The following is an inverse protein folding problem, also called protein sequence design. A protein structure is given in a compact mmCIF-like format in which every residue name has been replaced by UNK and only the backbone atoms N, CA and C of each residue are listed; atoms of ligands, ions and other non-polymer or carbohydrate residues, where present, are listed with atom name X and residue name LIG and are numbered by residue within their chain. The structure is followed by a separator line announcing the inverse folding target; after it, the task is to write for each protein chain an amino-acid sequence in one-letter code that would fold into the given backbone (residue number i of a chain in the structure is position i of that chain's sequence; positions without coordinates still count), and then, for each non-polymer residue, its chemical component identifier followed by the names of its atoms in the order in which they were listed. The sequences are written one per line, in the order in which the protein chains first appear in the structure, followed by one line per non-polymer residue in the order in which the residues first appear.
data_IF_653165912488
#
_entry.id   IF_653165912488
#
_cell.length_a   1.000
_cell.length_b   1.000
_cell.length_c   1.000
_cell.angle_alpha   90.00
_cell.angle_beta   90.00
_cell.angle_gamma   90.00
#
_symmetry.space_group_name_H-M   'P 1'
#
loop_
_entity.id
_entity.type
_entity.pdbx_description
1 polymer ?
#
# COMPACT_ATOMS: atom_id res chain seq x y z
N UNK A 1 -45.68 33.11 -15.55
CA UNK A 1 -44.14 33.34 -16.57
C UNK A 1 -43.09 32.91 -15.95
N UNK A 2 -42.17 33.41 -14.85
CA UNK A 2 -41.07 33.26 -14.44
C UNK A 2 -41.16 32.02 -14.37
N UNK A 3 -41.70 31.23 -13.31
CA UNK A 3 -41.95 30.26 -12.94
C UNK A 3 -41.82 29.11 -14.30
N UNK A 4 -42.57 29.22 -15.39
CA UNK A 4 -42.34 28.39 -16.67
C UNK A 4 -40.93 28.48 -17.10
N UNK A 5 -40.63 29.73 -17.34
CA UNK A 5 -38.79 29.44 -17.95
C UNK A 5 -38.08 28.51 -16.90
N UNK A 6 -38.10 28.92 -15.83
CA UNK A 6 -37.15 27.89 -15.09
C UNK A 6 -37.49 26.40 -14.82
N UNK A 7 -38.71 26.21 -14.83
CA UNK A 7 -39.02 24.71 -15.59
C UNK A 7 -38.44 24.17 -17.15
N UNK A 8 -38.47 25.13 -17.63
CA UNK A 8 -38.05 24.75 -18.64
C UNK A 8 -36.59 24.63 -19.13
N UNK A 9 -36.32 25.76 -18.29
CA UNK A 9 -34.56 25.57 -17.92
C UNK A 9 -34.14 24.08 -17.52
N UNK A 10 -34.75 23.89 -16.48
CA UNK A 10 -34.48 22.23 -15.51
C UNK A 10 -35.09 21.31 -16.27
N UNK A 11 -35.61 21.52 -17.67
CA UNK A 11 -36.28 20.33 -17.97
C UNK A 11 -34.99 20.24 -19.38
N UNK A 12 -34.95 21.14 -20.22
CA UNK A 12 -33.69 20.99 -21.15
C UNK A 12 -32.18 20.79 -20.18
N UNK A 13 -31.81 20.93 -18.83
CA UNK A 13 -30.76 20.78 -18.18
C UNK A 13 -30.92 19.08 -17.66
N UNK A 14 -31.88 18.55 -17.07
CA UNK A 14 -31.58 16.96 -16.62
C UNK A 14 -32.15 16.22 -18.01
N UNK A 15 -33.48 16.39 -18.70
CA UNK A 15 -34.18 15.92 -19.51
C UNK A 15 -33.05 15.82 -21.03
N UNK A 16 -33.32 16.78 -21.65
CA UNK A 16 -32.37 17.01 -23.17
C UNK A 16 -30.89 16.55 -22.96
N UNK A 17 -30.29 17.30 -22.22
CA UNK A 17 -28.99 17.44 -22.04
C UNK A 17 -28.05 16.50 -20.88
N UNK A 18 -28.92 16.03 -20.01
CA UNK A 18 -28.69 14.80 -19.07
C UNK A 18 -27.68 13.95 -19.49
N UNK A 19 -27.68 13.24 -20.59
CA UNK A 19 -27.41 12.30 -20.95
C UNK A 19 -25.79 12.69 -21.35
N UNK A 20 -25.88 13.30 -21.49
CA UNK A 20 -25.15 14.60 -22.84
C UNK A 20 -23.30 15.13 -21.48
N UNK A 21 -24.11 15.57 -20.43
CA UNK A 21 -23.68 15.50 -18.81
C UNK A 21 -22.95 14.61 -18.28
N UNK A 22 -24.05 13.47 -18.71
CA UNK A 22 -23.24 12.25 -17.49
C UNK A 22 -22.44 11.63 -18.54
N UNK A 23 -22.35 11.43 -20.00
CA UNK A 23 -21.14 10.91 -20.73
C UNK A 23 -20.01 11.58 -20.63
N UNK A 24 -20.32 12.95 -20.89
CA UNK A 24 -18.95 13.91 -20.43
C UNK A 24 -19.00 14.13 -19.04
N UNK A 25 -19.12 13.99 -17.68
CA UNK A 25 -18.75 13.81 -17.18
C UNK A 25 -17.97 12.61 -16.32
N UNK A 26 -17.55 11.74 -17.01
CA UNK A 26 -16.85 11.09 -16.47
C UNK A 26 -15.33 11.74 -16.15
N UNK A 27 -15.18 12.14 -14.78
CA UNK A 27 -13.74 12.44 -13.65
C UNK A 27 -12.68 11.89 -14.70
N UNK A 28 -12.26 11.76 -15.40
CA UNK A 28 -10.62 11.85 -16.01
C UNK A 28 -9.87 12.41 -14.83
N UNK A 29 -9.96 11.94 -13.84
CA UNK A 29 -8.27 12.29 -12.79
C UNK A 29 -7.19 11.94 -13.60
N UNK A 30 -6.55 13.03 -14.13
CA UNK A 30 -5.45 12.69 -14.96
C UNK A 30 -4.25 12.66 -13.62
N UNK A 31 -3.85 11.50 -13.00
CA UNK A 31 -2.97 11.17 -12.36
C UNK A 31 -1.36 11.52 -12.68
N UNK A 32 -0.44 12.00 -12.40
CA UNK A 32 1.37 12.13 -12.72
C UNK A 32 1.47 10.61 -11.76
N UNK A 33 2.08 9.50 -12.52
CA UNK A 33 2.32 8.61 -12.14
C UNK A 33 3.84 8.71 -11.72
N UNK A 34 4.51 9.43 -10.96
CA UNK A 34 6.24 9.47 -11.28
C UNK A 34 6.77 8.35 -11.57
N UNK A 35 7.79 8.22 -12.48
CA UNK A 35 8.79 7.45 -12.79
C UNK A 35 9.75 7.48 -11.92
N UNK A 36 9.78 6.13 -11.36
CA UNK A 36 11.40 6.88 -10.68
C UNK A 36 12.63 6.43 -11.54
N UNK A 37 13.60 7.15 -11.58
CA UNK A 37 14.75 7.19 -12.28
C UNK A 37 15.88 6.27 -11.44
N UNK A 38 16.13 5.55 -12.41
CA UNK A 38 17.23 4.44 -11.90
C UNK A 38 18.62 5.18 -11.48
N UNK A 39 19.13 4.41 -10.47
CA UNK A 39 20.63 4.69 -9.84
C UNK A 39 21.72 4.44 -10.90
N UNK A 40 22.23 5.82 -10.54
CA UNK A 40 23.97 5.57 -11.84
C UNK A 40 24.76 4.59 -11.32
N UNK A 41 25.11 3.63 -11.82
CA UNK A 41 26.14 2.34 -11.65
C UNK A 41 27.72 2.85 -10.82
N UNK A 42 27.98 2.41 -10.15
CA UNK A 42 29.41 2.45 -9.26
C UNK A 42 30.24 1.39 -9.54
N UNK A 43 31.46 2.37 -9.73
CA UNK A 43 32.87 1.38 -10.41
C UNK A 43 33.87 1.52 -9.74
N UNK A 44 34.68 0.82 -9.81
CA UNK A 44 36.11 0.73 -9.19
C UNK A 44 36.97 1.75 -9.99
N UNK A 45 38.24 1.98 -9.47
CA UNK A 45 39.22 2.54 -10.48
C UNK A 45 39.84 2.05 -11.73
N UNK A 46 39.01 0.36 -11.70
CA UNK A 46 39.60 -0.25 -13.01
C UNK A 46 37.97 -0.72 -13.85
N UNK A 47 37.40 0.10 -13.44
CA UNK A 47 35.82 -0.04 -14.27
C UNK A 47 35.40 -1.13 -14.16
N UNK A 48 35.97 -2.13 -12.81
CA UNK A 48 35.07 -2.76 -12.11
C UNK A 48 34.00 -2.52 -11.50
N UNK A 49 32.04 -3.16 -11.70
CA UNK A 49 30.76 -2.67 -11.44
C UNK A 49 30.87 -3.16 -9.69
N UNK A 50 30.59 -2.11 -8.77
CA UNK A 50 30.70 -2.41 -7.55
C UNK A 50 29.10 -2.57 -7.28
N UNK A 51 28.34 -1.36 -7.22
CA UNK A 51 26.74 -1.10 -7.35
C UNK A 51 25.93 -0.98 -9.02
N UNK A 52 25.04 -1.72 -9.44
CA UNK A 52 24.26 -1.55 -10.20
C UNK A 52 22.77 -1.88 -9.97
N UNK A 53 22.03 -1.48 -11.01
CA UNK A 53 20.39 -1.85 -11.06
C UNK A 53 19.86 -2.75 -11.96
N UNK A 54 19.54 -4.31 -11.16
CA UNK A 54 18.63 -5.29 -11.96
C UNK A 54 17.20 -5.03 -12.45
N UNK A 55 16.58 -4.69 -13.52
CA UNK A 55 15.19 -5.02 -13.43
C UNK A 55 14.32 -6.28 -13.03
N UNK A 56 13.51 -6.08 -11.96
CA UNK A 56 13.05 -6.76 -11.40
C UNK A 56 11.33 -6.66 -11.72
N UNK A 57 10.33 -7.24 -10.81
CA UNK A 57 8.95 -7.53 -11.39
C UNK A 57 8.59 -7.08 -9.37
N UNK A 58 7.12 -6.66 -9.09
CA UNK A 58 7.18 -6.31 -8.25
C UNK A 58 5.26 -6.53 -8.42
N UNK A 59 4.34 -7.14 -7.89
CA UNK A 59 3.17 -6.93 -7.27
C UNK A 59 2.54 -5.95 -6.50
N UNK A 60 2.10 -5.68 -6.95
CA UNK A 60 0.77 -4.22 -6.38
C UNK A 60 -0.54 -4.72 -6.22
N UNK A 61 -1.24 -3.89 -5.59
CA UNK A 61 -2.59 -4.62 -5.60
C UNK A 61 -3.18 -2.89 -5.12
N UNK A 62 -4.24 -2.21 -5.71
CA UNK A 62 -4.74 -1.08 -5.63
C UNK A 62 -6.35 -1.03 -4.84
N UNK A 63 -7.28 0.08 -4.76
CA UNK A 63 -8.52 -0.29 -4.30
C UNK A 63 -9.31 1.20 -5.44
N UNK A 64 -9.08 0.85 -6.50
CA UNK A 64 -9.53 1.87 -7.33
C UNK A 64 -10.94 1.16 -7.60
N UNK A 65 -11.89 -0.21 -7.43
CA UNK A 65 -12.46 -0.47 -7.85
C UNK A 65 -13.82 0.17 -7.13
N UNK A 66 -15.15 0.12 -7.66
CA UNK A 66 -16.27 0.71 -7.03
C UNK A 66 -17.02 -0.47 -6.68
N UNK A 67 -17.43 -0.50 -5.48
CA UNK A 67 -18.28 -2.07 -4.68
C UNK A 67 -19.82 -1.10 -4.08
N UNK A 68 -20.66 -1.94 -4.15
CA UNK A 68 -22.21 -1.57 -3.60
C UNK A 68 -22.26 -1.76 -1.89
N UNK A 69 -21.33 -2.34 -1.52
CA UNK A 69 -21.20 -2.27 0.00
C UNK A 69 -19.72 -2.71 0.36
N UNK A 70 -19.12 -2.45 2.06
CA UNK A 70 -17.65 -2.63 2.36
C UNK A 70 -17.87 -3.89 2.22
N UNK A 71 -18.81 -4.90 2.64
CA UNK A 71 -18.63 -6.41 2.97
C UNK A 71 -18.68 -6.84 1.48
N UNK A 72 -19.07 -6.39 0.46
CA UNK A 72 -18.78 -7.26 -0.70
C UNK A 72 -17.29 -6.61 -1.20
N UNK A 73 -16.95 -5.40 -0.87
CA UNK A 73 -15.83 -4.79 -1.42
C UNK A 73 -14.35 -5.82 -0.52
N UNK A 74 -14.84 -6.74 0.97
CA UNK A 74 -14.26 -7.22 1.76
C UNK A 74 -14.09 -8.97 1.37
N UNK A 75 -15.10 -9.07 0.52
CA UNK A 75 -14.93 -10.57 0.29
C UNK A 75 -14.17 -10.40 -1.38
N UNK A 76 -14.48 -9.22 -2.21
CA UNK A 76 -13.65 -9.46 -3.19
C UNK A 76 -12.48 -9.39 -2.96
N UNK A 77 -11.52 -8.35 -2.14
CA UNK A 77 -10.54 -8.08 -1.66
C UNK A 77 -9.41 -9.17 -0.98
N UNK A 78 -9.97 -9.73 -0.75
CA UNK A 78 -10.08 -10.88 0.59
C UNK A 78 -9.32 -12.34 -0.16
N UNK A 79 -10.39 -12.26 -1.45
CA UNK A 79 -10.30 -13.22 -2.33
C UNK A 79 -9.43 -13.22 -3.14
N UNK A 80 -9.28 -12.06 -4.02
CA UNK A 80 -7.72 -11.53 -4.79
C UNK A 80 -6.27 -11.81 -4.02
N UNK A 81 -6.69 -11.47 -2.91
CA UNK A 81 -5.34 -11.06 -1.91
C UNK A 81 -5.15 -13.02 -1.20
N UNK A 82 -5.61 -13.65 -0.81
CA UNK A 82 -5.81 -15.17 -0.92
C UNK A 82 -5.33 -16.02 -1.86
N UNK A 83 -5.81 -14.96 -3.34
CA UNK A 83 -5.14 -15.79 -4.58
C UNK A 83 -3.86 -15.60 -4.47
N UNK A 84 -3.24 -13.98 -4.38
CA UNK A 84 -1.77 -13.90 -5.02
C UNK A 84 -1.04 -14.22 -3.76
N UNK A 85 -1.48 -14.15 -2.30
CA UNK A 85 -0.94 -14.47 -1.70
C UNK A 85 -0.23 -15.89 -1.12
N UNK A 86 -1.20 -17.31 -2.11
CA UNK A 86 -0.82 -18.50 -1.90
C UNK A 86 0.30 -18.71 -3.13
N UNK A 87 -0.12 -17.95 -4.78
CA UNK A 87 0.88 -17.98 -5.41
C UNK A 87 2.52 -17.90 -5.04
N UNK A 88 2.09 -16.20 -4.46
CA UNK A 88 3.48 -16.12 -3.58
C UNK A 88 4.00 -17.10 -2.75
N UNK A 89 3.64 -17.53 -1.67
CA UNK A 89 3.99 -18.16 -0.73
C UNK A 89 4.56 -19.86 -1.64
N UNK A 90 3.48 -20.40 -2.50
CA UNK A 90 4.17 -21.43 -3.42
C UNK A 90 5.30 -21.27 -3.90
N UNK A 91 5.76 -19.99 -4.75
CA UNK A 91 6.74 -19.56 -5.28
C UNK A 91 7.81 -19.48 -4.22
N UNK A 92 7.66 -19.52 -2.87
CA UNK A 92 8.89 -18.97 -2.25
C UNK A 92 9.46 -17.50 -1.99
N UNK A 93 7.87 -16.67 -2.37
CA UNK A 93 8.43 -15.25 -2.39
C UNK A 93 8.13 -14.87 -1.23
N UNK A 94 8.53 -13.68 -1.16
CA UNK A 94 9.00 -12.88 0.07
C UNK A 94 7.70 -11.74 -0.06
N UNK A 95 6.77 -12.12 1.00
CA UNK A 95 6.15 -10.91 1.30
C UNK A 95 6.46 -9.09 1.79
N UNK A 96 6.54 -8.18 1.18
CA UNK A 96 6.52 -7.17 1.90
C UNK A 96 6.12 -6.82 3.06
N UNK A 97 6.58 -6.67 4.65
CA UNK A 97 5.65 -6.52 5.58
C UNK A 97 5.84 -5.56 6.72
N UNK A 98 5.37 -4.29 6.54
CA UNK A 98 5.81 -2.99 7.41
C UNK A 98 4.89 -3.42 8.83
N UNK A 99 4.14 -4.34 9.16
CA UNK A 99 3.02 -4.45 9.74
C UNK A 99 3.74 -4.40 10.96
N UNK A 100 3.06 -3.95 12.53
CA UNK A 100 3.57 -4.32 13.68
C UNK A 100 3.28 -5.27 14.62
N UNK A 101 2.77 -6.22 14.25
CA UNK A 101 2.69 -7.46 14.76
C UNK A 101 3.26 -8.87 14.16
N UNK A 102 3.90 -9.40 14.20
CA UNK A 102 4.43 -10.46 13.77
C UNK A 102 3.24 -12.33 14.66
N UNK A 103 3.24 -13.05 13.87
CA UNK A 103 2.63 -14.19 14.06
C UNK A 103 3.98 -15.20 13.55
N UNK A 104 3.98 -15.76 15.07
CA UNK A 104 4.73 -16.53 15.83
C UNK A 104 4.69 -18.31 15.12
N UNK A 105 5.39 -19.48 14.94
CA UNK A 105 5.24 -20.47 15.14
C UNK A 105 3.96 -21.34 15.61
N UNK A 106 3.76 -20.70 16.59
CA UNK A 106 2.64 -21.33 17.98
C UNK A 106 1.11 -20.80 17.29
N UNK A 107 1.51 -19.97 16.34
CA UNK A 107 0.04 -19.65 16.06
C UNK A 107 -0.48 -17.93 16.97
N UNK A 108 0.35 -17.69 17.93
CA UNK A 108 0.38 -16.24 18.71
C UNK A 108 1.01 -14.66 17.71
N UNK A 109 0.37 -13.90 18.55
CA UNK A 109 0.80 -12.67 17.69
C UNK A 109 1.35 -11.90 18.76
N UNK A 110 2.63 -11.56 18.57
CA UNK A 110 3.15 -10.26 19.40
C UNK A 110 3.68 -9.30 18.42
N UNK A 111 3.79 -7.81 19.10
CA UNK A 111 4.65 -6.87 18.75
C UNK A 111 6.20 -6.74 18.40
N UNK A 112 6.42 -6.07 17.43
CA UNK A 112 7.84 -6.33 17.29
C UNK A 112 8.03 -5.03 17.16
N UNK A 113 7.51 -3.54 17.51
CA UNK A 113 7.73 -2.35 18.09
C UNK A 113 7.42 -2.19 19.86
N UNK A 114 7.80 -1.36 20.45
CA UNK A 114 7.35 -0.70 21.26
C UNK A 114 7.66 0.53 21.54
N UNK A 115 6.85 1.15 22.60
CA UNK A 115 7.20 2.54 23.07
C UNK A 115 6.27 3.52 22.64
N UNK A 116 6.63 4.68 21.93
CA UNK A 116 5.86 5.63 21.59
C UNK A 116 5.62 5.24 19.59
N UNK A 117 6.72 4.41 19.09
CA UNK A 117 6.06 3.71 18.05
C UNK A 117 4.89 2.50 18.00
N UNK A 118 4.86 1.93 19.18
CA UNK A 118 3.96 1.02 19.66
C UNK A 118 2.06 1.92 19.54
N UNK A 119 2.70 3.15 20.69
CA UNK A 119 1.39 4.05 20.82
C UNK A 119 0.64 4.93 19.62
N UNK A 120 1.62 4.81 18.72
CA UNK A 120 1.46 5.11 17.44
C UNK A 120 0.90 4.24 16.50
N UNK A 121 1.10 2.76 16.57
CA UNK A 121 0.79 2.19 15.58
C UNK A 121 -0.33 1.59 15.60
N UNK A 122 -0.87 1.58 17.52
CA UNK A 122 -2.41 1.57 17.54
C UNK A 122 -2.64 2.77 17.42
N UNK A 123 -2.69 4.13 17.92
CA UNK A 123 -3.24 4.99 17.26
C UNK A 123 -4.01 4.74 15.46
N UNK A 124 -3.22 4.42 14.82
CA UNK A 124 -3.21 4.33 13.10
C UNK A 124 -4.20 3.07 12.86
N UNK A 125 -4.12 1.81 13.79
CA UNK A 125 -5.34 0.97 13.79
C UNK A 125 -6.45 1.42 13.97
N UNK A 126 -7.10 2.10 15.15
CA UNK A 126 -8.34 2.29 15.68
C UNK A 126 -8.45 3.84 14.76
N UNK A 127 -7.71 4.35 14.40
CA UNK A 127 -8.04 5.75 13.35
C UNK A 127 -8.07 6.98 13.65
N UNK A 128 -7.73 7.10 15.46
CA UNK A 128 -6.97 8.30 16.20
C UNK A 128 -5.87 8.92 15.38
N UNK A 129 -6.30 10.11 15.58
CA UNK A 129 -5.20 11.24 15.08
C UNK A 129 -3.56 11.00 16.27
N UNK A 130 -3.93 10.81 17.46
CA UNK A 130 -2.37 11.05 18.31
C UNK A 130 -2.95 9.61 19.19
N UNK A 131 -1.47 9.94 19.40
CA UNK A 131 -1.74 8.10 20.41
C UNK A 131 -2.60 9.12 22.20
N UNK A 132 -2.33 9.91 22.05
CA UNK A 132 -2.81 11.19 23.23
C UNK A 132 -4.34 10.57 23.14
N UNK A 133 -5.24 10.01 21.62
CA UNK A 133 -6.54 10.47 21.46
C UNK A 133 -7.02 8.63 21.74
N UNK A 134 -5.72 7.98 22.42
CA UNK A 134 -6.68 6.41 22.46
C UNK A 134 -7.45 6.14 23.87
N UNK A 135 -8.65 5.84 23.68
CA UNK A 135 -9.44 5.29 24.75
C UNK A 135 -10.01 3.85 24.98
N UNK A 136 -11.12 3.91 25.91
CA UNK A 136 -11.23 2.53 26.00
C UNK A 136 -13.08 2.73 25.19
N UNK A 137 -12.70 1.87 24.58
CA UNK A 137 -13.96 2.01 23.18
C UNK A 137 -14.93 0.98 24.11
N UNK A 138 -16.27 1.56 24.55
CA UNK A 138 -17.80 1.21 25.16
C UNK A 138 -18.31 -0.04 23.84
N UNK A 139 -18.16 0.19 22.74
CA UNK A 139 -18.98 -0.77 21.66
C UNK A 139 -18.12 -2.50 21.21
N UNK A 140 -16.62 -2.18 21.34
CA UNK A 140 -16.10 -2.89 20.81
C UNK A 140 -15.27 -3.97 22.68
N UNK A 141 -14.93 -3.09 23.54
CA UNK A 141 -15.48 -3.45 24.92
C UNK A 141 -13.52 -3.42 25.01
N UNK A 142 -13.11 -2.87 23.70
CA UNK A 142 -10.99 -2.65 23.44
C UNK A 142 -10.45 -1.26 24.56
N UNK A 143 -9.78 -2.07 25.31
CA UNK A 143 -8.90 -0.26 25.87
C UNK A 143 -7.68 -0.15 24.83
N UNK A 144 -8.16 0.48 23.88
CA UNK A 144 -7.45 0.97 22.48
C UNK A 144 -5.77 1.30 23.03
N UNK A 145 -5.78 2.01 23.90
CA UNK A 145 -3.99 2.24 24.67
C UNK A 145 -3.52 0.99 24.93
N UNK A 146 -3.78 0.12 25.66
CA UNK A 146 -3.63 -1.00 26.61
C UNK A 146 -3.96 -2.44 25.43
N UNK A 147 -4.40 -2.27 24.05
CA UNK A 147 -4.77 -3.55 23.28
C UNK A 147 -3.59 -4.54 22.78
N UNK A 148 -3.86 -5.58 23.17
CA UNK A 148 -2.64 -6.76 23.32
C UNK A 148 -2.60 -6.92 21.14
N UNK A 149 -1.63 -7.52 21.35
CA UNK A 149 -1.51 -7.71 19.75
C UNK A 149 -2.52 -8.87 19.46
N UNK A 150 -3.42 -9.76 19.96
CA UNK A 150 -4.55 -10.61 19.38
C UNK A 150 -5.77 -9.62 19.45
N UNK A 151 -5.71 -8.80 20.40
CA UNK A 151 -7.05 -8.18 20.64
C UNK A 151 -7.01 -6.78 19.14
N UNK A 152 -5.46 -6.77 18.89
CA UNK A 152 -5.88 -6.01 17.60
C UNK A 152 -5.89 -6.43 16.19
N UNK A 153 -5.53 -8.14 16.23
CA UNK A 153 -5.47 -8.91 15.14
C UNK A 153 -7.13 -9.27 15.08
N UNK A 154 -7.90 -9.59 15.98
CA UNK A 154 -9.14 -9.70 15.95
C UNK A 154 -10.14 -8.71 15.82
N UNK A 155 -9.79 -7.35 16.03
CA UNK A 155 -10.05 -6.07 15.78
C UNK A 155 -10.10 -6.22 14.14
N UNK A 156 -9.01 -6.42 13.48
CA UNK A 156 -8.40 -6.07 12.28
C UNK A 156 -9.56 -7.06 11.31
N UNK A 157 -9.47 -8.47 11.72
CA UNK A 157 -10.08 -9.55 10.94
C UNK A 157 -11.86 -9.19 11.46
N UNK A 158 -12.42 -8.63 11.91
CA UNK A 158 -13.48 -8.55 12.70
C UNK A 158 -14.14 -8.05 10.97
N UNK A 159 -15.68 -8.20 10.99
CA UNK A 159 -16.44 -7.87 10.04
C UNK A 159 -16.71 -6.80 9.27
N UNK A 160 -16.55 -5.24 10.83
CA UNK A 160 -16.86 -4.26 10.54
C UNK A 160 -15.25 -3.67 9.99
N UNK A 161 -14.09 -4.18 10.09
CA UNK A 161 -12.56 -3.60 9.26
C UNK A 161 -12.95 -4.69 7.96
N UNK A 162 -11.49 -5.87 8.01
CA UNK A 162 -11.15 -6.40 6.77
C UNK A 162 -12.20 -7.54 6.73
N UNK A 163 -12.94 -8.17 7.44
CA UNK A 163 -14.11 -9.17 7.55
C UNK A 163 -13.55 -10.22 6.65
N UNK A 164 -12.59 -10.46 7.35
CA UNK A 164 -11.61 -12.14 7.03
C UNK A 164 -12.28 -13.45 7.15
N UNK A 165 -12.63 -14.20 6.49
CA UNK A 165 -13.16 -15.37 6.42
C UNK A 165 -12.67 -15.79 7.38
N UNK A 166 -13.19 -17.13 8.16
CA UNK A 166 -12.28 -18.03 9.02
C UNK A 166 -12.69 -19.32 8.02
N UNK A 167 -12.78 -19.47 6.55
CA UNK A 167 -12.24 -20.35 5.92
C UNK A 167 -10.56 -20.81 5.43
N UNK A 168 -10.16 -19.14 5.63
CA UNK A 168 -8.49 -18.82 5.66
C UNK A 168 -7.97 -19.75 6.76
N UNK A 169 -6.94 -19.98 6.31
CA UNK A 169 -5.89 -20.47 7.71
C UNK A 169 -5.26 -19.69 7.93
N UNK A 170 -4.79 -19.57 9.63
CA UNK A 170 -4.05 -18.77 10.20
C UNK A 170 -2.82 -17.89 9.59
N UNK A 171 -2.26 -18.62 9.02
CA UNK A 171 -1.25 -18.08 7.95
C UNK A 171 -1.70 -17.19 6.97
N UNK A 172 -2.67 -17.84 6.16
CA UNK A 172 -2.75 -17.02 5.06
C UNK A 172 -4.06 -15.66 5.99
N UNK A 173 -4.30 -15.65 6.36
CA UNK A 173 -5.29 -14.86 7.35
C UNK A 173 -4.45 -13.78 7.85
N UNK A 174 -3.74 -14.16 8.51
CA UNK A 174 -2.45 -12.84 9.08
C UNK A 174 -1.75 -11.94 7.40
N UNK A 175 -1.40 -12.96 6.65
CA UNK A 175 -0.59 -12.47 5.54
C UNK A 175 -1.85 -11.51 4.99
N UNK A 176 -3.31 -11.91 4.97
CA UNK A 176 -4.15 -10.97 3.66
C UNK A 176 -4.03 -9.59 4.75
N UNK A 177 -4.07 -9.75 6.43
CA UNK A 177 -4.31 -8.21 7.43
C UNK A 177 -3.02 -8.01 7.04
N UNK A 178 -1.80 -8.14 6.79
CA UNK A 178 -0.65 -7.64 6.34
C UNK A 178 -0.93 -6.18 5.66
N UNK A 179 -1.20 -6.73 4.09
CA UNK A 179 -1.68 -6.22 3.13
C UNK A 179 -2.58 -5.35 3.41
N UNK A 180 -3.50 -5.39 3.74
CA UNK A 180 -5.04 -5.06 4.04
C UNK A 180 -4.56 -3.59 4.97
N UNK A 181 -4.15 -3.78 6.29
CA UNK A 181 -3.32 -2.98 6.72
C UNK A 181 -2.26 -1.98 5.82
N UNK A 182 -1.52 -2.36 5.04
CA UNK A 182 -0.79 -1.23 4.26
C UNK A 182 -2.35 -0.49 3.55
N UNK A 183 -2.75 -0.96 2.66
CA UNK A 183 -3.95 -0.35 2.28
C UNK A 183 -4.87 0.46 3.05
N UNK A 184 -4.43 0.10 4.25
CA UNK A 184 -5.13 1.58 5.34
C UNK A 184 -4.98 2.89 5.04
N UNK A 185 -3.34 2.55 5.05
CA UNK A 185 -2.41 4.26 5.31
C UNK A 185 -2.85 4.67 4.14
N UNK A 186 -3.27 4.02 2.41
CA UNK A 186 -3.82 4.58 1.44
C UNK A 186 -5.54 5.13 1.56
N UNK A 187 -6.08 4.88 2.15
CA UNK A 187 -7.26 5.33 2.72
C UNK A 187 -8.04 6.20 1.78
N UNK A 188 -7.52 7.46 1.90
CA UNK A 188 -7.64 8.49 1.27
C UNK A 188 -7.19 8.87 -0.54
N UNK A 189 -5.95 7.63 -1.08
CA UNK A 189 -5.41 7.84 -1.79
C UNK A 189 -5.82 6.57 -2.28
N UNK A 190 -7.20 6.32 -2.52
CA UNK A 190 -7.25 4.68 -2.74
C UNK A 190 -6.86 4.19 -4.19
N UNK A 191 -5.96 5.04 -4.99
CA UNK A 191 -5.49 4.90 -6.41
C UNK A 191 -4.29 4.68 -6.30
N UNK A 192 -3.57 4.77 -5.21
CA UNK A 192 -2.29 4.18 -5.13
C UNK A 192 -1.93 3.06 -4.64
N UNK A 193 -1.12 2.61 -5.64
CA UNK A 193 -0.81 0.97 -5.26
C UNK A 193 0.06 0.80 -3.65
N UNK A 194 -0.38 -0.42 -3.57
CA UNK A 194 0.39 -0.70 -2.37
C UNK A 194 0.96 -2.17 -3.16
N UNK A 195 2.48 -1.82 -2.93
CA UNK A 195 3.34 -3.11 -3.25
C UNK A 195 3.04 -4.13 -2.15
N UNK A 196 2.81 -5.45 -2.24
CA UNK A 196 2.94 -6.84 -2.04
C UNK A 196 4.33 -7.81 -1.88
N UNK A 197 4.77 -8.20 -2.94
CA UNK A 197 6.06 -8.42 -3.11
C UNK A 197 6.98 -7.92 -4.26
N UNK A 198 8.13 -7.80 -3.91
CA UNK A 198 9.60 -6.89 -4.86
C UNK A 198 10.20 -8.60 -4.97
N UNK A 199 11.20 -8.13 -5.97
CA UNK A 199 11.81 -8.98 -7.07
C UNK A 199 10.85 -10.57 -7.10
N UNK A 200 9.63 -10.66 -7.56
CA UNK A 200 9.17 -11.84 -7.88
C UNK A 200 9.55 -12.29 -8.87
N UNK A 201 9.35 -14.22 -9.34
CA UNK A 201 9.85 -14.77 -10.01
C UNK A 201 8.84 -14.08 -11.73
N UNK A 202 9.27 -14.72 -12.88
CA UNK A 202 8.67 -14.83 -14.14
C UNK A 202 7.58 -16.11 -13.87
N UNK A 203 7.17 -16.70 -13.23
CA UNK A 203 6.01 -17.39 -13.02
C UNK A 203 5.21 -17.02 -12.26
N UNK A 204 5.58 -16.04 -11.25
CA UNK A 204 4.27 -15.53 -10.27
C UNK A 204 3.83 -13.92 -11.25
N UNK A 205 5.07 -13.28 -12.72
CA UNK A 205 4.39 -12.90 -13.35
C UNK A 205 3.42 -13.24 -14.26
N UNK A 206 3.81 -14.05 -14.73
CA UNK A 206 2.55 -15.11 -15.97
C UNK A 206 1.90 -15.39 -15.11
N UNK A 207 1.64 -15.88 -13.93
CA UNK A 207 0.57 -16.58 -13.49
C UNK A 207 -0.93 -15.21 -13.64
N UNK A 208 -0.02 -13.88 -13.19
CA UNK A 208 -0.77 -12.92 -12.71
C UNK A 208 -1.18 -12.11 -14.10
N UNK A 209 -0.52 -12.09 -15.25
CA UNK A 209 -1.02 -12.05 -16.41
C UNK A 209 -2.18 -12.98 -16.89
N UNK A 210 -2.17 -13.94 -16.63
CA UNK A 210 -2.91 -15.15 -17.52
C UNK A 210 -4.33 -14.92 -16.34
N UNK A 211 -4.31 -14.68 -14.91
CA UNK A 211 -5.28 -14.37 -14.38
C UNK A 211 -6.14 -12.93 -14.19
N UNK A 212 -5.52 -11.88 -14.85
CA UNK A 212 -5.92 -10.40 -14.76
C UNK A 212 -7.96 -10.21 -15.14
N UNK A 213 -8.22 -11.01 -15.43
CA UNK A 213 -9.45 -11.15 -15.32
C UNK A 213 -10.18 -11.33 -13.97
N UNK A 214 -9.73 -12.28 -13.18
CA UNK A 214 -9.77 -12.40 -11.53
C UNK A 214 -9.36 -11.84 -10.70
N UNK A 215 -8.28 -11.29 -11.10
CA UNK A 215 -7.11 -9.99 -10.60
C UNK A 215 -7.02 -9.09 -10.21
N UNK A 216 -8.31 -8.43 -10.58
CA UNK A 216 -8.52 -7.10 -11.63
C UNK A 216 -8.04 -5.88 -10.49
N UNK A 217 -7.50 -5.98 -8.94
CA UNK A 217 -6.78 -5.11 -8.27
C UNK A 217 -5.38 -5.18 -8.08
N UNK A 218 -4.93 -6.49 -8.87
CA UNK A 218 -3.36 -6.66 -8.83
C UNK A 218 -2.71 -6.42 -10.04
N UNK A 219 -1.58 -5.95 -9.93
CA UNK A 219 -0.84 -4.99 -10.54
C UNK A 219 0.36 -5.93 -11.27
N UNK A 220 1.08 -6.09 -11.75
CA UNK A 220 2.46 -6.32 -12.22
C UNK A 220 3.34 -4.89 -12.52
N UNK A 221 4.37 -4.85 -11.32
CA UNK A 221 5.15 -3.19 -12.46
C UNK A 221 6.40 -3.71 -12.59
N UNK A 222 6.97 -3.17 -13.21
CA UNK A 222 8.50 -3.24 -13.32
C UNK A 222 9.58 -2.26 -12.37
N UNK A 223 10.43 -2.82 -11.69
CA UNK A 223 10.99 -2.27 -10.20
C UNK A 223 12.51 -2.35 -10.65
N UNK A 224 13.27 -1.31 -10.08
CA UNK A 224 14.87 -1.53 -10.37
C UNK A 224 15.28 -1.91 -8.79
N UNK A 225 16.24 -3.14 -8.72
CA UNK A 225 16.73 -3.64 -7.69
C UNK A 225 17.74 -3.45 -7.85
N UNK A 226 18.31 -2.55 -6.47
CA UNK A 226 19.67 -2.31 -6.08
C UNK A 226 20.75 -3.27 -6.17
N UNK A 227 21.48 -3.81 -6.47
CA UNK A 227 22.50 -5.16 -6.51
C UNK A 227 24.09 -4.40 -5.96
N UNK A 228 24.76 -5.14 -5.31
CA UNK A 228 26.22 -4.66 -4.71
C UNK A 228 26.68 -6.01 -4.88
N UNK A 229 28.01 -5.74 -5.73
CA UNK A 229 28.99 -6.94 -5.87
C UNK A 229 29.87 -6.59 -4.84
N UNK A 230 30.66 -7.98 -4.30
CA UNK A 230 31.20 -7.88 -3.09
C UNK A 230 30.95 -6.76 -2.15
N UNK A 231 29.83 -6.92 -1.19
CA UNK A 231 29.28 -5.55 -0.49
C UNK A 231 29.93 -6.25 0.94
N UNK A 232 30.16 -7.23 1.23
CA UNK A 232 31.22 -7.91 2.18
C UNK A 232 32.63 -7.00 2.46
N UNK A 233 33.20 -6.51 1.41
CA UNK A 233 34.60 -5.64 1.49
C UNK A 233 33.94 -3.93 1.24
N UNK A 234 32.66 -3.52 0.38
CA UNK A 234 32.72 -2.62 0.33
C UNK A 234 32.02 -1.71 1.38
N UNK A 235 30.98 -2.15 1.86
CA UNK A 235 29.63 -2.29 2.62
C UNK A 235 29.92 -0.34 3.62
N UNK A 236 31.13 -0.45 3.87
CA UNK A 236 31.71 1.03 4.45
C UNK A 236 32.30 1.75 3.94
N UNK A 237 32.57 1.95 2.19
CA UNK A 237 32.84 2.74 1.63
C UNK A 237 31.88 2.53 0.12
N UNK A 238 31.04 2.07 0.06
CA UNK A 238 29.38 2.65 -0.59
C UNK A 238 28.59 3.69 0.40
N UNK A 239 28.51 3.05 1.57
CA UNK A 239 27.69 3.54 2.38
C UNK A 239 26.30 2.53 2.76
N UNK A 240 25.37 3.41 3.33
CA UNK A 240 23.63 2.97 2.95
C UNK A 240 23.06 3.80 1.97
N UNK A 241 21.90 3.59 1.87
CA UNK A 241 20.74 4.28 1.33
C UNK A 241 19.51 4.30 2.39
N UNK A 242 19.10 5.50 2.98
CA UNK A 242 18.08 5.54 3.48
C UNK A 242 17.03 6.71 2.99
N UNK A 243 15.80 6.76 3.44
CA UNK A 243 15.19 8.09 3.64
C UNK A 243 15.99 9.67 4.11
N UNK A 244 15.43 10.64 3.44
CA UNK A 244 16.16 11.42 4.05
C UNK A 244 15.45 12.43 4.98
N UNK A 245 16.48 13.06 5.86
CA UNK A 245 15.97 13.94 7.13
C UNK A 245 15.24 14.96 6.76
N UNK A 246 14.39 15.52 7.27
CA UNK A 246 13.50 16.76 6.87
C UNK A 246 14.28 17.84 7.01
N UNK A 247 15.36 18.14 7.92
CA UNK A 247 16.40 18.73 8.09
C UNK A 247 16.91 19.01 6.50
N UNK A 248 17.80 17.85 6.20
CA UNK A 248 18.33 17.82 4.78
C UNK A 248 17.63 17.93 3.80
N UNK A 249 16.64 17.51 3.40
CA UNK A 249 15.04 18.22 2.90
C UNK A 249 14.91 19.45 2.59
N UNK A 250 14.71 20.16 3.43
CA UNK A 250 14.63 21.60 3.79
C UNK A 250 15.72 22.21 3.30
N UNK A 251 16.86 22.04 3.56
CA UNK A 251 18.13 22.47 2.99
C UNK A 251 18.61 22.75 1.54
N UNK A 252 18.49 21.16 1.15
CA UNK A 252 18.24 21.01 -0.09
C UNK A 252 17.71 21.47 -1.14
N UNK A 253 16.09 21.22 -1.30
CA UNK A 253 14.87 21.59 -1.60
C UNK A 253 14.97 23.23 -1.64
N UNK A 254 15.69 24.05 -0.70
CA UNK A 254 15.94 25.40 -0.89
C UNK A 254 17.05 25.53 -2.01
N UNK A 255 17.75 24.74 -2.01
CA UNK A 255 18.80 24.79 -3.11
C UNK A 255 18.27 24.42 -4.80
N UNK A 256 18.07 23.40 -4.89
CA UNK A 256 16.95 23.10 -5.97
C UNK A 256 15.11 22.65 -5.98
N UNK A 257 14.58 23.80 -6.07
CA UNK A 257 13.35 23.14 -5.88
C UNK A 257 12.78 21.92 -6.85
N UNK A 258 13.37 22.20 -7.94
CA UNK A 258 12.96 21.16 -9.49
C UNK A 258 14.04 19.75 -9.23
N UNK A 259 14.34 19.17 -8.49
CA UNK A 259 15.28 18.06 -7.86
C UNK A 259 14.42 17.19 -7.36
N UNK A 260 14.00 16.25 -8.54
CA UNK A 260 13.13 15.21 -8.49
C UNK A 260 13.85 14.13 -7.35
N UNK A 261 15.34 14.20 -7.25
CA UNK A 261 15.76 13.22 -6.00
C UNK A 261 15.21 13.90 -4.46
N UNK A 262 15.11 15.47 -4.22
CA UNK A 262 14.56 15.35 -3.25
C UNK A 262 13.27 15.89 -2.97
N UNK A 263 12.30 15.65 -3.91
CA UNK A 263 10.89 16.22 -3.84
C UNK A 263 10.35 14.60 -4.20
N UNK A 264 10.74 13.26 -4.38
CA UNK A 264 9.95 11.75 -4.73
C UNK A 264 10.01 11.59 -3.02
N UNK A 265 8.82 10.72 -3.54
CA UNK A 265 8.19 10.06 -2.17
C UNK A 265 9.07 9.30 -1.28
N UNK A 266 10.03 10.04 -0.73
CA UNK A 266 11.26 9.16 -0.13
C UNK A 266 10.88 10.42 1.46
N UNK A 267 9.95 11.14 1.05
CA UNK A 267 9.78 12.09 2.07
C UNK A 267 8.73 11.98 2.90
N UNK A 268 7.73 11.17 2.28
CA UNK A 268 6.15 11.01 2.50
C UNK A 268 6.05 9.55 3.19
N UNK A 269 7.15 9.22 3.95
CA UNK A 269 7.09 7.63 4.56
C UNK A 269 7.43 7.72 5.93
#
# INVERSE_FOLDING_TARGET
AASDVYKRQIFTLQVVNGKSYQENFSLKIQMKQPINAARGNIYDKNGKLLAYNELAYSISINDSTTYSSTKEKNKAVNAELAEILTVLKNNGETLNNDFKIDRKKDGTYSFNVSGSSLNRFRADVFGKGSADDLEYDKETGIDEANATAEQIMEYLMGKDNFGISSKYDGDLAYRIVVVRYAMLGNRFARYKEVKIATDVSDKTVAYVNEHMDTLSGISVNEDMIRKYNYSEYFSSIIGYTGPISESEYTALHKKNKDCLLYTSDAADD
#
